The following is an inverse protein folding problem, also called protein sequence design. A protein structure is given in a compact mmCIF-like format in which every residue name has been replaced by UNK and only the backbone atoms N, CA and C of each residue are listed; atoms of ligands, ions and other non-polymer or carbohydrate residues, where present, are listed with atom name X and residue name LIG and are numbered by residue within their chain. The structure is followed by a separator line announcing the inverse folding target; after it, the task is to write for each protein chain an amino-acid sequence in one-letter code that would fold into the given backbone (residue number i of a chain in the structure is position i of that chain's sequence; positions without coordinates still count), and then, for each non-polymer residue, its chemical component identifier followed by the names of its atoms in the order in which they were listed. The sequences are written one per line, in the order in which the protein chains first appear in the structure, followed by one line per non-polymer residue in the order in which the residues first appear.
data_IF_984001808003
#
_entry.id   IF_984001808003
#
_cell.length_a   1.000
_cell.length_b   1.000
_cell.length_c   1.000
_cell.angle_alpha   90.00
_cell.angle_beta   90.00
_cell.angle_gamma   90.00
#
_symmetry.space_group_name_H-M   'P 1'
#
loop_
_entity.id
_entity.type
_entity.pdbx_description
1 polymer ?
#
# COMPACT_ATOMS: atom_id res chain seq x y z
N UNK A 1 15.46 9.42 -5.50
CA UNK A 1 15.19 9.17 -3.80
C UNK A 1 14.06 8.11 -4.54
N UNK A 2 14.52 6.40 -3.76
CA UNK A 2 13.48 5.27 -3.78
C UNK A 2 12.07 6.09 -2.45
N UNK A 3 10.72 6.12 -2.31
CA UNK A 3 10.01 6.22 -1.73
C UNK A 3 9.79 5.48 -1.03
N UNK A 4 9.17 5.48 0.64
CA UNK A 4 9.37 4.84 1.77
C UNK A 4 8.11 3.79 1.38
N UNK A 5 7.92 2.39 1.51
CA UNK A 5 7.66 1.55 1.35
C UNK A 5 6.80 1.43 2.72
N UNK A 6 5.79 1.34 3.40
CA UNK A 6 5.40 1.48 4.67
C UNK A 6 4.59 -0.10 4.78
N UNK A 7 4.88 -0.86 5.84
CA UNK A 7 3.69 -1.85 6.09
C UNK A 7 3.29 -2.12 7.89
N UNK A 8 1.72 -1.98 7.96
CA UNK A 8 1.94 -1.89 9.11
C UNK A 8 2.10 -3.53 10.18
N UNK A 9 2.34 -3.29 11.08
CA UNK A 9 2.99 -4.43 12.09
C UNK A 9 2.52 -4.90 13.12
N UNK A 10 0.74 -4.95 12.38
CA UNK A 10 -0.13 -5.85 13.03
C UNK A 10 -0.60 -7.23 12.77
N UNK A 11 0.06 -7.42 11.48
CA UNK A 11 0.11 -8.90 11.18
C UNK A 11 1.34 -9.15 10.89
N UNK A 12 1.97 -10.01 11.62
CA UNK A 12 3.38 -10.56 11.72
C UNK A 12 3.86 -11.61 9.95
N UNK A 13 2.54 -12.31 10.26
CA UNK A 13 3.04 -12.85 8.61
C UNK A 13 2.46 -12.75 7.57
N UNK A 14 1.87 -11.54 7.54
CA UNK A 14 1.70 -10.93 6.23
C UNK A 14 2.36 -9.50 6.36
N UNK A 15 3.43 -8.76 7.50
CA UNK A 15 4.63 -7.90 7.41
C UNK A 15 5.51 -8.81 6.87
N UNK A 16 5.70 -10.01 6.92
CA UNK A 16 7.10 -10.89 6.70
C UNK A 16 6.86 -11.04 5.30
N UNK A 17 5.73 -11.17 4.37
CA UNK A 17 5.45 -11.38 3.51
C UNK A 17 5.78 -10.74 2.43
N UNK A 18 5.46 -9.04 3.07
CA UNK A 18 5.53 -8.06 2.04
C UNK A 18 7.37 -7.60 2.31
N UNK A 19 7.60 -7.73 3.54
CA UNK A 19 9.23 -7.33 3.15
C UNK A 19 10.03 -8.25 2.57
N UNK A 20 9.78 -9.89 2.47
CA UNK A 20 10.44 -10.41 1.60
C UNK A 20 9.87 -10.12 0.01
N UNK A 21 8.32 -9.98 -0.27
CA UNK A 21 8.68 -9.35 -1.45
C UNK A 21 9.25 -8.22 -2.40
N UNK A 22 9.51 -7.24 -1.04
CA UNK A 22 10.03 -5.88 -1.38
C UNK A 22 11.61 -6.57 -1.17
N UNK A 23 11.84 -7.69 -0.47
CA UNK A 23 13.51 -7.32 -0.73
C UNK A 23 13.81 -8.55 -2.71
N UNK A 24 12.90 -9.03 -2.81
CA UNK A 24 13.00 -9.68 -3.80
C UNK A 24 13.26 -8.73 -5.10
N UNK A 25 12.43 -7.51 -4.80
CA UNK A 25 12.47 -6.39 -6.04
C UNK A 25 13.64 -5.29 -5.39
N UNK A 26 14.59 -5.41 -4.39
CA UNK A 26 15.73 -4.85 -4.53
C UNK A 26 14.65 -3.45 -3.55
N UNK A 27 13.69 -3.70 -2.93
CA UNK A 27 12.80 -2.25 -1.90
C UNK A 27 13.24 -3.00 -0.58
N UNK A 28 13.30 -1.85 0.12
CA UNK A 28 13.12 -2.38 1.86
C UNK A 28 11.41 -1.42 2.24
N UNK A 29 11.40 -2.54 2.88
CA UNK A 29 9.78 -2.02 3.87
C UNK A 29 10.37 -1.68 4.85
N UNK A 30 9.52 -0.52 5.30
CA UNK A 30 9.82 0.08 6.44
C UNK A 30 8.34 -0.74 7.14
N UNK A 31 8.53 -1.92 8.87
CA UNK A 31 7.78 -1.80 9.31
C UNK A 31 7.51 -0.50 10.68
N UNK A 32 5.83 -0.57 10.72
CA UNK A 32 5.21 0.75 11.18
C UNK A 32 4.18 0.29 12.23
N UNK A 33 4.38 0.96 13.47
CA UNK A 33 3.18 0.34 14.19
C UNK A 33 1.93 1.28 13.36
N UNK A 34 0.94 0.22 13.94
CA UNK A 34 -0.47 0.72 13.25
C UNK A 34 -1.08 2.18 13.32
N UNK A 35 -0.37 3.03 14.95
CA UNK A 35 -0.90 4.29 15.33
C UNK A 35 0.29 4.85 14.27
N UNK A 36 1.19 4.58 14.18
CA UNK A 36 2.33 5.52 13.42
C UNK A 36 2.04 5.61 11.83
N UNK A 37 1.45 4.53 11.44
CA UNK A 37 1.47 4.28 9.81
C UNK A 37 1.00 5.43 9.25
N UNK A 38 -0.03 6.02 9.79
CA UNK A 38 -0.99 7.42 8.73
C UNK A 38 -0.24 8.43 9.07
N UNK A 39 0.55 9.10 10.18
CA UNK A 39 1.21 9.88 10.73
C UNK A 39 2.76 9.92 9.32
N UNK A 40 2.97 8.63 9.03
CA UNK A 40 4.61 8.03 8.23
C UNK A 40 3.84 8.25 7.08
N UNK A 41 2.57 7.71 6.56
CA UNK A 41 2.30 7.99 5.30
C UNK A 41 2.11 9.32 4.68
N UNK A 42 1.53 10.34 5.26
CA UNK A 42 1.23 12.05 5.35
C UNK A 42 2.76 12.33 5.06
N UNK A 43 3.40 11.95 5.89
CA UNK A 43 5.08 12.60 5.73
C UNK A 43 5.67 12.69 4.55
N UNK A 44 4.86 12.16 3.69
CA UNK A 44 5.43 12.46 1.62
C UNK A 44 5.59 11.01 0.67
N UNK A 45 5.21 11.07 -0.22
CA UNK A 45 5.13 9.89 -1.29
C UNK A 45 5.49 8.98 -1.09
N UNK A 46 4.91 8.27 -0.07
CA UNK A 46 5.13 6.82 0.79
C UNK A 46 4.27 5.79 -0.37
N UNK A 47 4.59 4.42 -0.34
CA UNK A 47 4.09 3.61 -0.44
C UNK A 47 3.19 2.36 0.51
N UNK A 48 2.04 2.68 0.63
CA UNK A 48 1.42 1.95 1.61
C UNK A 48 0.89 0.44 1.09
N UNK A 49 0.98 -0.51 2.18
CA UNK A 49 1.07 -2.18 1.85
C UNK A 49 -0.52 -2.02 2.93
N UNK A 50 -1.29 -2.45 2.65
CA UNK A 50 -2.46 -2.57 3.74
C UNK A 50 -3.30 -4.31 3.34
N UNK A 51 -3.16 -5.08 4.43
CA UNK A 51 -4.22 -6.04 3.88
C UNK A 51 -5.38 -6.01 5.09
N UNK A 52 -6.70 -6.06 3.90
CA UNK A 52 -8.01 -5.77 3.85
C UNK A 52 -8.69 -6.44 4.77
N UNK A 53 -8.33 -8.13 4.59
CA UNK A 53 -9.21 -9.24 4.99
C UNK A 53 -9.42 -9.00 6.46
N UNK A 54 -7.86 -8.66 7.37
CA UNK A 54 -8.47 -8.91 8.74
C UNK A 54 -9.58 -8.21 9.30
N UNK A 55 -9.49 -6.66 8.84
CA UNK A 55 -9.79 -6.28 9.60
C UNK A 55 -10.50 -4.93 8.59
N UNK A 56 -11.36 -5.25 8.29
CA UNK A 56 -11.63 -4.58 6.49
C UNK A 56 -12.54 -3.47 7.09
N UNK A 57 -13.36 -2.97 8.35
CA UNK A 57 -13.73 -1.70 8.08
C UNK A 57 -12.28 -0.64 9.12
N UNK A 58 -12.04 -1.03 9.75
CA UNK A 58 -10.85 -0.40 9.92
C UNK A 58 -9.73 -0.01 8.89
N UNK A 59 -9.57 -0.90 8.33
CA UNK A 59 -8.31 -0.66 6.96
C UNK A 59 -9.28 0.23 5.72
N UNK A 60 -10.19 0.15 5.86
CA UNK A 60 -10.99 1.28 4.74
C UNK A 60 -11.19 2.43 5.46
N UNK A 61 -11.07 2.67 6.97
CA UNK A 61 -11.47 4.18 7.20
C UNK A 61 -10.02 4.90 7.23
N UNK A 62 -9.07 3.78 6.83
CA UNK A 62 -7.96 4.44 7.24
C UNK A 62 -7.53 4.65 5.87
N UNK A 63 -7.56 4.07 4.67
CA UNK A 63 -7.55 4.28 3.38
C UNK A 63 -8.04 5.61 3.06
N UNK A 64 -9.32 5.80 3.24
CA UNK A 64 -10.14 6.70 3.31
C UNK A 64 -9.97 8.42 3.80
N UNK A 65 -9.09 8.03 5.21
CA UNK A 65 -8.34 9.30 5.45
C UNK A 65 -6.40 9.32 4.73
N UNK A 66 -6.51 8.52 4.57
CA UNK A 66 -4.95 8.22 3.73
C UNK A 66 -5.25 8.93 2.44
N UNK A 67 -6.36 8.90 1.64
CA UNK A 67 -7.09 9.60 0.38
C UNK A 67 -6.68 10.89 0.56
N UNK A 68 -7.03 11.51 2.06
CA UNK A 68 -7.31 13.04 1.60
C UNK A 68 -5.76 13.58 2.13
N UNK A 69 -5.19 12.78 1.99
CA UNK A 69 -3.80 13.56 2.58
C UNK A 69 -3.20 14.12 1.10
N UNK A 70 -1.95 15.25 1.70
CA UNK A 70 -2.17 15.67 0.35
C UNK A 70 0.04 16.19 0.12
N UNK A 71 0.91 15.61 -0.40
CA UNK A 71 0.11 14.27 -1.32
C UNK A 71 -0.33 12.90 -0.55
N UNK A 72 -1.21 12.11 -1.47
CA UNK A 72 -1.68 11.28 -1.06
C UNK A 72 -0.65 10.00 -1.36
N UNK A 73 -0.91 9.26 -0.25
CA UNK A 73 0.27 8.08 -0.43
C UNK A 73 -0.21 7.54 -2.03
N UNK A 74 0.49 6.46 -2.26
CA UNK A 74 0.21 5.15 -3.25
C UNK A 74 -0.13 3.94 -2.44
N UNK A 75 -1.40 3.72 -2.23
CA UNK A 75 -2.24 2.66 -1.44
C UNK A 75 -2.25 1.13 -2.10
N UNK A 76 -1.31 0.31 -1.98
CA UNK A 76 -1.94 -1.15 -2.52
C UNK A 76 -2.42 -1.75 -1.18
N UNK A 77 -3.62 -2.24 -1.53
CA UNK A 77 -4.93 -3.18 -0.49
C UNK A 77 -4.77 -4.38 -1.20
N UNK A 78 -4.58 -5.51 -0.09
CA UNK A 78 -4.30 -6.87 -0.20
C UNK A 78 -5.70 -7.68 0.29
N UNK A 79 -6.33 -8.66 -0.79
CA UNK A 79 -7.51 -8.85 -0.54
C UNK A 79 -7.35 -10.62 -0.46
N UNK A 80 -8.03 -11.04 -0.36
CA UNK A 80 -8.25 -12.35 -1.06
C UNK A 80 -9.67 -12.05 -2.79
N UNK A 81 -9.31 -12.75 -3.58
CA UNK A 81 -9.25 -12.95 -4.81
C UNK A 81 -11.09 -13.05 -5.07
N UNK A 82 -11.46 -13.83 -3.42
CA UNK A 82 -12.83 -13.62 -3.93
C UNK A 82 -13.36 -12.99 -3.26
N UNK A 83 -13.05 -11.79 -2.53
CA UNK A 83 -13.69 -10.20 -1.37
C UNK A 83 -13.94 -9.50 -2.29
N UNK A 84 -14.85 -9.91 -2.98
CA UNK A 84 -15.43 -8.65 -4.37
C UNK A 84 -15.78 -7.44 -3.88
N UNK A 85 -16.25 -7.54 -2.55
CA UNK A 85 -17.23 -6.21 -2.17
C UNK A 85 -15.84 -5.60 -1.94
N UNK A 86 -15.23 -5.99 -0.87
CA UNK A 86 -14.55 -5.49 -0.16
C UNK A 86 -13.29 -4.76 -1.16
N UNK A 87 -12.91 -5.21 -2.36
CA UNK A 87 -12.34 -4.92 -3.61
C UNK A 87 -12.63 -3.89 -4.16
N UNK A 88 -13.76 -4.14 -4.80
CA UNK A 88 -14.61 -2.72 -4.84
C UNK A 88 -14.24 -1.56 -3.91
N UNK A 89 -14.89 -1.54 -2.48
CA UNK A 89 -14.79 -0.61 -2.42
C UNK A 89 -13.44 -0.11 -1.98
N UNK A 90 -12.52 -0.75 -1.84
CA UNK A 90 -11.34 0.00 -1.82
C UNK A 90 -11.08 0.63 -2.81
N UNK A 91 -10.84 0.01 -4.19
CA UNK A 91 -10.91 0.74 -5.23
C UNK A 91 -11.38 1.93 -5.39
N UNK A 92 -12.87 2.19 -5.06
CA UNK A 92 -13.66 3.36 -5.05
C UNK A 92 -12.91 4.36 -4.43
N UNK A 93 -12.08 3.81 -3.06
CA UNK A 93 -11.52 4.71 -2.56
C UNK A 93 -10.11 5.48 -3.29
N UNK A 94 -9.58 4.76 -4.31
CA UNK A 94 -8.19 4.87 -4.75
C UNK A 94 -7.32 3.78 -4.60
N UNK A 95 -7.35 2.97 -4.20
CA UNK A 95 -6.32 1.92 -3.85
C UNK A 95 -5.94 1.01 -4.95
N UNK A 96 -5.00 0.68 -4.95
CA UNK A 96 -4.47 -0.29 -6.27
C UNK A 96 -4.29 -1.55 -5.27
N UNK A 97 -5.21 -2.52 -6.23
CA UNK A 97 -5.55 -3.93 -5.83
C UNK A 97 -3.93 -5.09 -5.93
N UNK A 98 -4.46 -5.94 -4.91
CA UNK A 98 -3.47 -7.14 -5.07
C UNK A 98 -4.27 -7.97 -4.25
N UNK A 99 -3.80 -9.36 -4.81
CA UNK A 99 -4.43 -10.79 -4.14
C UNK A 99 -3.15 -11.48 -3.43
N UNK A 100 -3.14 -11.94 -1.91
CA UNK A 100 -1.94 -12.72 -1.76
C UNK A 100 -1.28 -13.03 -2.90
N UNK A 101 -1.52 -14.02 -3.70
CA UNK A 101 -1.07 -14.43 -4.62
C UNK A 101 -0.42 -13.94 -5.86
N UNK A 102 -0.69 -12.36 -5.77
CA UNK A 102 -0.10 -11.62 -6.74
C UNK A 102 0.53 -10.33 -6.36
N UNK A 103 0.89 -10.26 -4.96
CA UNK A 103 1.81 -9.51 -4.19
C UNK A 103 2.67 -8.87 -4.65
N UNK A 104 3.80 -9.90 -5.12
CA UNK A 104 5.10 -9.31 -6.12
C UNK A 104 4.69 -8.90 -7.13
N UNK A 105 3.87 -9.23 -8.00
CA UNK A 105 3.64 -8.67 -9.37
C UNK A 105 2.87 -7.57 -8.73
N UNK A 106 1.99 -7.44 -7.86
CA UNK A 106 1.57 -6.01 -7.65
C UNK A 106 2.25 -4.62 -7.01
N UNK A 107 3.25 -5.54 -5.84
CA UNK A 107 4.20 -4.23 -5.56
C UNK A 107 5.10 -3.72 -6.18
N UNK A 108 5.29 -4.49 -7.16
CA UNK A 108 6.72 -4.28 -8.28
C UNK A 108 5.71 -2.73 -9.57
N UNK A 109 3.93 -2.74 -9.64
CA UNK A 109 3.47 -1.99 -10.20
C UNK A 109 3.82 -1.05 -9.35
N UNK A 110 3.38 -1.00 -7.75
CA UNK A 110 3.11 0.13 -6.99
C UNK A 110 3.95 1.04 -6.98
N UNK A 111 5.59 0.25 -7.22
CA UNK A 111 6.80 0.92 -6.73
C UNK A 111 7.23 1.56 -8.11
N UNK A 112 6.84 0.92 -9.18
CA UNK A 112 6.97 1.57 -10.51
C UNK A 112 6.42 2.94 -10.82
N UNK A 113 5.00 3.10 -10.58
CA UNK A 113 3.94 4.09 -10.71
C UNK A 113 4.59 5.10 -9.37
N UNK A 114 4.93 4.63 -8.77
CA UNK A 114 5.74 5.82 -7.66
C UNK A 114 6.47 6.02 -8.41
N UNK A 115 7.43 5.73 -9.07
CA UNK A 115 8.42 6.62 -9.34
C UNK A 115 8.52 7.13 -10.38
N UNK A 116 7.16 6.69 -11.47
CA UNK A 116 7.26 7.22 -12.53
C UNK A 116 6.46 8.31 -12.56
N UNK A 117 5.47 8.56 -11.58
CA UNK A 117 4.44 9.52 -10.76
C UNK A 117 5.50 10.87 -10.83
N UNK A 118 6.87 10.81 -10.19
CA UNK A 118 7.70 11.73 -9.75
C UNK A 118 7.90 12.34 -11.18
N UNK A 119 8.38 11.85 -12.05
CA UNK A 119 8.56 12.23 -13.67
C UNK A 119 7.55 12.26 -14.72
N UNK A 120 6.16 11.98 -14.37
CA UNK A 120 5.15 11.80 -14.71
C UNK A 120 5.16 13.67 -15.54
N UNK A 121 5.16 14.38 -14.85
CA UNK A 121 4.61 15.65 -15.14
C UNK A 121 4.87 16.04 -16.29
N UNK A 122 6.37 15.58 -16.51
CA UNK A 122 7.09 15.99 -17.68
C UNK A 122 6.01 15.13 -19.12
N UNK A 123 5.22 14.75 -19.07
CA UNK A 123 4.82 13.72 -20.08
C UNK A 123 3.35 14.66 -20.32
N UNK A 124 2.70 15.04 -19.32
CA UNK A 124 1.34 15.72 -19.35
C UNK A 124 1.68 17.00 -20.53
#
# INVERSE_FOLDING_TARGET
MPRPLLVAQDDLFFSARVEAAARRLGLTAELVSPRQLEARARAGGAVVVMQLTLRPEQQLALLERLRQSRPAPTVLAVTGHLERDLRRRARALGARLATHSGLDRALARAAALSDEGDGRDDRA
#
